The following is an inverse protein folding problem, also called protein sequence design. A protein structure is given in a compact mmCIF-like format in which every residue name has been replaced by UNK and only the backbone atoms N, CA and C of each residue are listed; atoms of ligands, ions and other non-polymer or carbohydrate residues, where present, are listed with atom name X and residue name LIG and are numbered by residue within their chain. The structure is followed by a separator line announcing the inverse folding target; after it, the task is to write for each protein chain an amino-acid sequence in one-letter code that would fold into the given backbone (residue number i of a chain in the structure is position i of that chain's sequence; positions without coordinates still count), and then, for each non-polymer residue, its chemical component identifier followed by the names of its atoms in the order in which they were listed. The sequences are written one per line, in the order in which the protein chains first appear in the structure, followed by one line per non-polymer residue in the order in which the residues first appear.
data_IF_153724964429
#
_entry.id   IF_153724964429
#
_cell.length_a   1.000
_cell.length_b   1.000
_cell.length_c   1.000
_cell.angle_alpha   90.00
_cell.angle_beta   90.00
_cell.angle_gamma   90.00
#
_symmetry.space_group_name_H-M   'P 1'
#
loop_
_entity.id
_entity.type
_entity.pdbx_description
1 polymer ?
#
# COMPACT_ATOMS: atom_id res chain seq x y z
N UNK A 1 -18.05 14.30 -23.19
CA UNK A 1 -16.84 14.54 -22.63
C UNK A 1 -16.35 12.98 -22.79
N UNK A 2 -14.91 12.85 -23.50
CA UNK A 2 -14.47 11.66 -23.93
C UNK A 2 -14.17 10.90 -22.39
N UNK A 3 -15.01 9.81 -22.10
CA UNK A 3 -13.66 8.66 -21.12
C UNK A 3 -12.96 8.37 -21.79
N UNK A 4 -11.96 8.65 -20.74
CA UNK A 4 -10.94 8.46 -21.58
C UNK A 4 -10.22 6.76 -20.58
N UNK A 5 -10.12 5.83 -21.68
CA UNK A 5 -10.06 4.59 -21.36
C UNK A 5 -9.23 4.51 -20.34
N UNK A 6 -8.74 4.76 -18.82
CA UNK A 6 -8.03 4.00 -17.88
C UNK A 6 -7.64 2.94 -18.42
N UNK A 7 -6.77 2.78 -19.56
CA UNK A 7 -5.85 1.64 -19.77
C UNK A 7 -4.62 1.35 -18.61
N UNK A 8 -4.81 1.31 -17.36
CA UNK A 8 -3.96 0.60 -16.65
C UNK A 8 -3.92 -0.87 -16.50
N UNK A 9 -3.10 -1.67 -16.71
CA UNK A 9 -2.47 -3.21 -16.67
C UNK A 9 -2.71 -3.53 -15.72
N UNK A 10 -3.90 -3.76 -15.06
CA UNK A 10 -3.94 -4.58 -13.99
C UNK A 10 -3.54 -6.00 -13.72
N UNK A 11 -2.83 -6.09 -12.85
CA UNK A 11 -2.13 -7.19 -13.18
C UNK A 11 -1.68 -7.44 -11.40
N UNK A 12 -2.65 -8.84 -11.04
CA UNK A 12 -2.66 -9.50 -9.66
C UNK A 12 -1.78 -9.24 -8.42
N UNK A 13 -2.52 -9.24 -7.02
CA UNK A 13 -2.00 -9.47 -6.14
C UNK A 13 -2.37 -10.63 -5.98
N UNK A 14 -1.14 -11.72 -6.62
CA UNK A 14 -1.26 -13.64 -5.71
C UNK A 14 -0.35 -13.22 -4.79
N UNK A 15 -0.64 -13.20 -3.86
CA UNK A 15 0.06 -13.60 -2.41
C UNK A 15 -0.21 -14.76 -2.49
N UNK A 16 0.63 -16.12 -3.02
CA UNK A 16 0.78 -17.21 -2.86
C UNK A 16 0.44 -17.73 -1.34
N UNK A 17 -0.57 -18.94 -1.14
CA UNK A 17 -0.59 -19.32 0.14
C UNK A 17 0.43 -19.85 1.05
N UNK A 18 1.73 -20.03 0.21
CA UNK A 18 2.06 -20.81 0.94
C UNK A 18 3.54 -18.95 1.45
N UNK A 19 3.13 -18.48 0.82
CA UNK A 19 3.84 -17.04 1.42
C UNK A 19 3.77 -16.64 3.36
N UNK A 20 4.99 -16.97 3.77
CA UNK A 20 5.16 -17.30 5.19
C UNK A 20 4.08 -15.80 5.90
N UNK A 21 3.99 -14.54 5.19
CA UNK A 21 3.57 -13.11 5.67
C UNK A 21 1.95 -13.42 5.85
N UNK A 22 1.50 -14.51 4.47
CA UNK A 22 -0.14 -14.65 4.09
C UNK A 22 -0.21 -15.56 5.18
N UNK A 23 0.29 -16.51 5.27
CA UNK A 23 -0.02 -17.83 6.37
C UNK A 23 0.08 -16.94 8.03
N UNK A 24 0.75 -15.69 8.54
CA UNK A 24 0.77 -15.25 9.38
C UNK A 24 -0.60 -14.78 9.62
N UNK A 25 -0.82 -13.92 8.44
CA UNK A 25 -2.37 -12.82 9.02
C UNK A 25 -3.41 -13.47 9.06
N UNK A 26 -3.91 -14.50 8.21
CA UNK A 26 -5.17 -15.43 8.04
C UNK A 26 -5.45 -15.66 9.44
N UNK A 27 -6.70 -15.06 9.52
CA UNK A 27 -7.07 -15.26 10.96
C UNK A 27 -7.13 -14.48 12.45
N UNK A 28 -5.96 -13.39 11.95
CA UNK A 28 -5.68 -12.56 13.12
C UNK A 28 -6.81 -11.08 13.06
N UNK A 29 -5.99 -10.37 14.71
CA UNK A 29 -6.65 -9.28 14.69
C UNK A 29 -5.52 -8.12 14.83
N UNK A 30 -5.17 -7.19 14.30
CA UNK A 30 -4.31 -6.09 14.38
C UNK A 30 -4.80 -4.83 14.82
N UNK A 31 -5.76 -4.74 15.42
CA UNK A 31 -6.81 -3.62 16.28
C UNK A 31 -5.79 -2.55 17.24
N UNK A 32 -5.09 -1.69 16.80
CA UNK A 32 -4.93 -0.72 17.86
C UNK A 32 -2.92 -0.79 17.32
N UNK A 33 -2.61 -1.37 16.46
CA UNK A 33 -1.06 -1.72 16.48
C UNK A 33 -1.01 -0.29 15.54
N UNK A 34 0.07 -0.10 15.78
CA UNK A 34 0.82 1.28 15.45
C UNK A 34 2.24 1.03 15.65
N UNK A 35 2.84 1.15 14.60
CA UNK A 35 4.26 1.14 14.93
C UNK A 35 5.15 2.75 15.35
N UNK A 36 6.13 2.87 15.66
CA UNK A 36 6.79 3.86 16.63
C UNK A 36 8.34 4.24 15.96
N UNK A 37 8.86 3.34 15.43
CA UNK A 37 10.20 2.68 14.83
C UNK A 37 10.97 3.52 13.83
N UNK A 38 9.93 4.18 13.19
CA UNK A 38 10.13 5.52 12.13
C UNK A 38 9.89 6.93 12.89
N UNK A 39 10.17 8.01 11.60
CA UNK A 39 10.00 8.95 12.02
C UNK A 39 8.60 9.80 12.36
N UNK A 40 7.78 8.66 12.48
CA UNK A 40 6.35 9.34 13.06
C UNK A 40 5.91 8.04 13.43
N UNK A 41 4.73 8.36 14.43
CA UNK A 41 3.89 7.03 14.78
C UNK A 41 2.94 6.62 13.33
N UNK A 42 3.02 5.28 13.21
CA UNK A 42 2.15 4.97 12.22
C UNK A 42 1.32 4.27 12.33
N UNK A 43 -0.14 4.20 11.96
CA UNK A 43 -1.69 3.54 12.16
C UNK A 43 -1.40 2.18 11.12
N UNK A 44 -1.45 0.85 11.68
CA UNK A 44 -1.04 -0.48 11.32
C UNK A 44 -2.75 -0.55 10.86
N UNK A 45 -2.56 -1.60 9.61
CA UNK A 45 -3.94 -2.21 9.04
C UNK A 45 -3.27 -3.39 8.35
N UNK A 46 -3.80 -4.54 8.49
CA UNK A 46 -3.97 -5.83 7.65
C UNK A 46 -4.82 -6.07 6.56
N UNK A 47 -4.64 -5.91 5.45
CA UNK A 47 -5.75 -6.59 5.12
C UNK A 47 -6.55 -7.92 4.80
N UNK A 48 -5.54 -8.65 5.72
CA UNK A 48 -6.15 -10.03 6.29
C UNK A 48 -6.59 -9.99 7.27
N UNK A 49 -6.44 -9.28 8.26
CA UNK A 49 -7.31 -8.87 9.56
C UNK A 49 -8.86 -9.43 9.41
N UNK A 50 -9.30 -10.41 10.13
CA UNK A 50 -10.64 -11.39 10.16
C UNK A 50 -11.57 -10.30 10.41
N UNK A 51 -11.59 -8.82 11.01
CA UNK A 51 -13.01 -8.28 10.85
C UNK A 51 -13.10 -8.03 9.41
N UNK A 52 -12.35 -7.71 8.63
CA UNK A 52 -12.75 -7.69 7.21
C UNK A 52 -11.99 -8.26 5.72
N UNK A 53 -11.30 -9.40 6.12
CA UNK A 53 -10.95 -10.43 4.93
C UNK A 53 -11.04 -10.94 3.94
N UNK A 54 -12.92 -11.34 4.79
CA UNK A 54 -13.53 -11.81 4.33
C UNK A 54 -14.92 -11.05 3.40
N UNK A 55 -14.82 -9.88 3.66
CA UNK A 55 -15.55 -8.86 3.13
C UNK A 55 -15.34 -8.53 1.64
N UNK A 56 -16.44 -8.36 0.81
CA UNK A 56 -16.06 -7.90 -0.60
C UNK A 56 -15.27 -6.76 -1.28
N UNK A 57 -14.62 -7.33 -1.75
CA UNK A 57 -13.77 -6.19 -2.88
C UNK A 57 -13.98 -6.32 -3.96
N UNK A 58 -15.53 -5.41 -4.45
CA UNK A 58 -15.72 -5.66 -5.47
C UNK A 58 -16.94 -6.68 -5.73
N UNK A 59 -17.04 -7.78 -7.26
CA UNK A 59 -18.51 -8.78 -7.22
C UNK A 59 -17.40 -10.10 -7.09
N UNK A 60 -15.71 -10.22 -6.72
CA UNK A 60 -15.71 -11.51 -7.37
C UNK A 60 -14.50 -11.74 -6.36
N UNK A 61 -13.75 -10.64 -5.88
CA UNK A 61 -12.77 -10.69 -4.88
C UNK A 61 -13.04 -10.45 -3.07
N UNK A 62 -12.34 -10.80 -2.22
CA UNK A 62 -12.15 -9.93 -1.02
C UNK A 62 -11.08 -9.34 -0.33
N UNK A 63 -11.47 -8.04 0.64
CA UNK A 63 -10.11 -7.44 0.92
C UNK A 63 -8.76 -8.31 1.48
N UNK A 64 -9.09 -9.73 1.81
CA UNK A 64 -8.10 -10.49 2.17
C UNK A 64 -6.94 -10.74 0.73
N UNK A 65 -8.14 -11.30 -0.31
CA UNK A 65 -7.18 -11.44 -1.63
C UNK A 65 -7.04 -10.47 -1.92
N UNK A 66 -7.24 -9.17 -2.56
CA UNK A 66 -7.28 -8.05 -3.34
C UNK A 66 -7.16 -6.70 -3.09
N UNK A 67 -7.45 -6.38 -1.26
CA UNK A 67 -6.97 -5.73 -1.11
C UNK A 67 -5.94 -4.63 -0.39
N UNK A 68 -5.07 -4.92 -1.23
CA UNK A 68 -3.37 -4.15 -1.28
C UNK A 68 -3.65 -2.49 -1.11
N UNK A 69 -3.98 -2.06 -2.08
CA UNK A 69 -4.36 -0.94 -2.04
C UNK A 69 -5.33 -0.14 -1.32
N UNK A 70 -6.23 -0.57 -1.40
CA UNK A 70 -7.55 -0.06 -0.16
C UNK A 70 -6.57 -0.23 1.09
N UNK A 71 -6.20 -0.84 1.83
CA UNK A 71 -5.01 -1.18 2.84
C UNK A 71 -4.28 -0.14 3.03
N UNK A 72 -3.27 -0.27 2.19
CA UNK A 72 -2.35 0.98 1.87
C UNK A 72 -2.53 2.31 2.67
N UNK A 73 -3.95 2.84 1.77
CA UNK A 73 -4.20 4.16 1.44
C UNK A 73 -4.90 4.99 3.24
N UNK A 74 -5.72 3.34 3.40
CA UNK A 74 -6.12 3.15 5.20
C UNK A 74 -5.33 3.51 6.10
N UNK A 75 -3.87 3.16 5.65
CA UNK A 75 -2.81 3.31 6.48
C UNK A 75 -2.33 4.67 6.59
N UNK A 76 -2.32 5.02 5.29
CA UNK A 76 -1.65 6.89 4.67
C UNK A 76 -2.57 7.62 5.70
N UNK A 77 -4.46 7.73 5.18
CA UNK A 77 -4.79 8.36 5.31
C UNK A 77 -4.96 8.32 6.95
N UNK A 78 -5.21 7.35 7.99
CA UNK A 78 -5.24 7.15 9.01
C UNK A 78 -4.10 7.57 9.89
N UNK A 79 -3.16 7.67 9.14
CA UNK A 79 -1.58 8.35 9.87
C UNK A 79 -1.49 9.79 9.72
N UNK A 80 -1.86 9.92 8.38
CA UNK A 80 -1.37 11.54 8.12
C UNK A 80 -2.69 12.88 8.55
N UNK A 81 -4.05 11.65 8.82
CA UNK A 81 -5.11 12.59 9.00
C UNK A 81 -5.59 12.69 10.29
N UNK A 82 -7.04 13.40 11.06
CA UNK A 82 -7.72 13.21 11.99
C UNK A 82 -8.14 11.66 11.96
N UNK A 83 -8.87 11.92 10.55
CA UNK A 83 -9.92 10.43 10.32
C UNK A 83 -9.10 9.22 10.73
N UNK A 84 -10.43 8.03 11.06
CA UNK A 84 -9.86 7.08 11.09
C UNK A 84 -10.82 6.26 10.24
N UNK A 85 -9.78 5.56 9.01
CA UNK A 85 -10.17 4.85 7.75
C UNK A 85 -10.15 3.45 7.67
N UNK A 86 -10.81 2.54 8.40
CA UNK A 86 -10.40 1.52 8.11
C UNK A 86 -10.35 1.06 6.79
N UNK A 87 -9.92 -0.69 6.48
CA UNK A 87 -9.98 -1.06 5.00
C UNK A 87 -11.39 -1.61 4.37
N UNK A 88 -12.04 -1.80 5.40
CA UNK A 88 -13.20 -1.74 4.72
C UNK A 88 -14.31 -0.72 4.28
N UNK A 89 -14.24 0.53 4.75
CA UNK A 89 -14.66 1.61 4.79
C UNK A 89 -13.81 2.22 3.21
N UNK A 90 -12.57 2.03 3.47
CA UNK A 90 -11.65 2.57 1.95
C UNK A 90 -11.69 1.78 1.00
N UNK A 91 -12.13 0.17 1.32
CA UNK A 91 -12.54 -0.44 0.30
C UNK A 91 -13.67 -0.42 -0.56
N UNK A 92 -14.66 -0.08 0.26
CA UNK A 92 -15.80 0.49 -0.68
C UNK A 92 -16.20 1.99 -1.36
N UNK A 93 -15.14 2.51 -0.64
CA UNK A 93 -15.09 3.62 -1.73
C UNK A 93 -14.24 3.94 -2.87
N UNK A 94 -12.98 2.81 -2.76
CA UNK A 94 -12.45 2.56 -3.72
C UNK A 94 -13.21 1.86 -4.88
N UNK A 95 -14.14 0.57 -4.53
CA UNK A 95 -14.93 0.31 -5.41
C UNK A 95 -16.01 1.30 -6.26
N UNK A 96 -16.21 1.84 -5.33
CA UNK A 96 -17.68 2.80 -5.53
C UNK A 96 -16.85 4.33 -6.43
N UNK A 97 -16.36 4.52 -6.23
CA UNK A 97 -15.32 5.78 -7.60
C UNK A 97 -14.66 5.10 -8.13
N UNK A 98 -15.08 3.24 -8.98
CA UNK A 98 -14.42 3.03 -10.07
C UNK A 98 -12.60 2.75 -9.98
N UNK A 99 -12.27 2.64 -8.92
CA UNK A 99 -11.12 2.14 -8.74
C UNK A 99 -10.44 0.70 -8.55
N UNK A 100 -11.22 -0.15 -8.45
CA UNK A 100 -11.40 -1.72 -8.51
C UNK A 100 -10.91 -1.86 -9.86
N UNK A 101 -9.59 -2.78 -10.19
CA UNK A 101 -9.14 -3.82 -11.34
C UNK A 101 -9.50 -4.92 -10.68
N UNK A 102 -11.00 -5.24 -11.39
CA UNK A 102 -11.48 -6.59 -11.28
C UNK A 102 -10.50 -7.99 -11.47
N UNK A 103 -10.02 -8.48 -10.64
CA UNK A 103 -9.04 -9.86 -10.71
C UNK A 103 -8.30 -9.29 -10.66
N UNK A 104 -7.49 -8.28 -9.98
CA UNK A 104 -6.28 -8.12 -10.13
C UNK A 104 -5.98 -7.03 -8.77
N UNK A 105 -6.71 -6.27 -8.16
CA UNK A 105 -6.85 -5.40 -7.12
C UNK A 105 -7.73 -4.32 -7.39
N UNK A 106 -6.22 -3.00 -7.61
CA UNK A 106 -6.58 -1.80 -7.60
C UNK A 106 -5.87 -1.08 -8.85
N UNK A 107 -6.69 -0.20 -8.93
CA UNK A 107 -5.87 0.72 -10.23
C UNK A 107 -4.49 1.75 -9.72
N UNK A 108 -3.45 2.15 -10.09
CA UNK A 108 -2.52 3.07 -9.89
C UNK A 108 -2.88 4.23 -9.45
N UNK A 109 -4.40 4.69 -10.10
CA UNK A 109 -4.82 5.84 -10.03
C UNK A 109 -5.75 5.97 -8.30
N UNK A 110 -5.75 4.62 -7.94
CA UNK A 110 -6.53 4.93 -6.38
C UNK A 110 -5.68 6.00 -5.25
N UNK A 111 -4.01 5.90 -5.34
CA UNK A 111 -3.30 5.84 -4.71
C UNK A 111 -3.28 7.68 -4.42
N UNK A 112 -2.99 8.11 -5.84
CA UNK A 112 -3.32 9.73 -6.11
C UNK A 112 -4.23 10.37 -5.56
N UNK A 113 -5.36 9.68 -6.24
CA UNK A 113 -6.75 9.92 -6.20
C UNK A 113 -7.28 9.75 -4.99
N UNK A 114 -6.99 9.29 -4.26
CA UNK A 114 -7.68 8.93 -3.19
C UNK A 114 -6.96 9.89 -2.07
N UNK A 115 -5.55 10.07 -1.75
CA UNK A 115 -4.79 10.91 -0.95
C UNK A 115 -5.09 12.33 -1.19
N UNK A 116 -5.51 13.13 -2.23
CA UNK A 116 -6.41 13.82 -2.79
C UNK A 116 -7.59 14.06 -2.43
N UNK A 117 -8.73 13.15 -2.37
CA UNK A 117 -9.79 13.08 -1.98
C UNK A 117 -9.68 13.38 0.25
N UNK A 118 -8.74 12.34 0.25
CA UNK A 118 -8.69 12.99 1.65
C UNK A 118 -8.07 14.38 2.47
N UNK A 119 -7.71 14.94 1.35
CA UNK A 119 -7.13 16.24 1.40
C UNK A 119 -5.61 15.97 1.71
N UNK A 120 -4.55 15.40 1.21
CA UNK A 120 -3.49 14.77 1.38
C UNK A 120 -2.54 15.50 0.20
N UNK A 121 -1.76 15.71 0.47
CA UNK A 121 -0.76 16.41 -1.12
C UNK A 121 0.21 15.09 -1.60
N UNK A 122 0.12 14.97 -3.24
CA UNK A 122 0.52 13.44 -3.39
C UNK A 122 1.44 13.92 -4.53
N UNK A 123 2.81 13.56 -4.53
CA UNK A 123 4.20 13.90 -5.58
C UNK A 123 4.25 12.21 -6.28
N UNK A 124 4.21 12.01 -7.51
CA UNK A 124 4.93 10.76 -8.13
C UNK A 124 6.27 10.73 -7.90
N UNK A 125 7.03 9.40 -7.42
CA UNK A 125 8.36 9.29 -7.62
C UNK A 125 8.92 8.05 -8.65
N UNK A 126 10.12 7.78 -8.91
CA UNK A 126 10.15 6.62 -9.31
C UNK A 126 12.17 6.30 -9.16
N UNK A 127 12.61 5.32 -9.47
CA UNK A 127 13.57 4.81 -8.99
C UNK A 127 15.13 5.65 -9.13
N UNK A 128 15.09 6.82 -9.86
CA UNK A 128 15.71 7.43 -10.29
C UNK A 128 15.73 8.31 -8.89
N UNK A 129 14.82 8.82 -8.15
CA UNK A 129 14.09 9.75 -7.22
C UNK A 129 14.50 9.53 -6.16
N UNK A 130 15.61 8.40 -6.03
CA UNK A 130 16.18 8.07 -4.73
C UNK A 130 15.88 8.54 -3.11
N UNK A 131 17.06 9.80 -3.52
CA UNK A 131 17.11 10.70 -2.26
C UNK A 131 15.73 11.47 -1.95
N UNK A 132 15.18 12.01 -2.96
CA UNK A 132 13.68 12.60 -2.54
C UNK A 132 12.82 12.00 -1.63
N UNK A 133 13.06 10.15 -1.94
CA UNK A 133 12.24 9.39 -1.44
C UNK A 133 12.62 9.03 -0.11
N UNK A 134 14.16 8.97 0.16
CA UNK A 134 14.83 8.93 1.77
C UNK A 134 14.21 10.43 2.69
N UNK A 135 14.24 11.25 1.97
CA UNK A 135 14.30 12.83 2.16
C UNK A 135 12.85 13.11 2.78
N UNK A 136 11.91 12.30 1.56
CA UNK A 136 10.61 12.45 1.93
C UNK A 136 10.17 11.63 3.51
N UNK A 137 10.71 10.02 3.27
CA UNK A 137 10.45 9.31 5.17
C UNK A 137 11.47 9.78 5.67
N UNK A 138 12.49 10.55 5.65
CA UNK A 138 13.23 10.89 7.19
C UNK A 138 12.04 12.52 7.72
N UNK A 139 11.71 12.57 6.75
CA UNK A 139 10.86 13.84 7.10
C UNK A 139 9.36 13.53 7.89
N UNK A 140 9.32 12.37 7.89
CA UNK A 140 7.73 11.86 8.52
C UNK A 140 6.62 11.83 7.55
N UNK A 141 7.13 11.75 6.53
CA UNK A 141 5.99 11.55 5.16
C UNK A 141 5.65 10.24 4.98
N UNK A 142 4.91 9.63 4.34
CA UNK A 142 4.93 7.95 3.88
C UNK A 142 4.74 8.05 2.72
N UNK A 143 5.20 6.59 1.94
CA UNK A 143 5.62 7.01 0.55
C UNK A 143 5.12 5.23 0.18
N UNK A 144 3.57 5.32 -0.31
CA UNK A 144 2.95 4.23 -1.17
C UNK A 144 4.28 4.02 -2.22
N UNK A 145 4.22 2.37 -2.33
CA UNK A 145 4.71 1.74 -3.40
C UNK A 145 4.01 0.54 -4.40
N UNK A 146 3.99 0.44 -5.35
CA UNK A 146 3.40 -0.58 -5.50
C UNK A 146 5.00 -1.63 -6.49
N UNK A 147 5.05 -2.55 -6.02
CA UNK A 147 6.01 -3.71 -6.06
C UNK A 147 5.87 -4.66 -6.96
N UNK A 148 6.91 -5.25 -7.89
CA UNK A 148 6.98 -6.26 -8.71
C UNK A 148 7.06 -7.50 -8.26
N UNK A 149 7.54 -8.82 -9.03
CA UNK A 149 7.70 -9.46 -8.18
C UNK A 149 8.92 -9.77 -7.57
N UNK A 150 9.13 -10.08 -6.56
CA UNK A 150 10.23 -9.80 -5.56
C UNK A 150 10.25 -10.62 -4.01
N UNK A 151 10.65 -10.06 -3.29
CA UNK A 151 10.97 -10.14 -1.85
C UNK A 151 9.02 -10.04 -1.64
N UNK A 152 8.37 -8.99 -1.41
CA UNK A 152 7.04 -8.94 -1.44
C UNK A 152 5.97 -9.19 -1.62
N UNK A 153 6.26 -9.85 -3.27
CA UNK A 153 4.77 -10.48 -3.76
C UNK A 153 5.55 -11.35 -5.09
N UNK A 154 4.44 -11.91 -5.71
CA UNK A 154 5.01 -12.88 -6.78
C UNK A 154 4.69 -12.19 -8.12
N UNK A 155 3.67 -11.43 -7.92
CA UNK A 155 2.92 -10.61 -9.07
C UNK A 155 3.01 -8.85 -8.75
N UNK A 156 1.70 -8.15 -8.35
CA UNK A 156 1.34 -7.04 -8.02
C UNK A 156 1.46 -7.04 -6.76
N UNK A 157 2.00 -5.54 -5.66
CA UNK A 157 1.70 -5.83 -4.51
C UNK A 157 1.28 -4.34 -4.10
N UNK A 158 0.71 -3.55 -3.16
CA UNK A 158 1.18 -2.17 -2.61
C UNK A 158 1.15 -2.08 -1.40
N UNK A 159 2.36 -1.39 -0.86
CA UNK A 159 2.88 -0.98 0.31
C UNK A 159 2.71 0.00 0.78
N UNK A 160 2.89 0.50 2.08
CA UNK A 160 3.44 1.80 2.12
C UNK A 160 5.10 1.96 3.03
N UNK A 161 6.14 2.96 2.62
CA UNK A 161 7.08 2.69 3.17
C UNK A 161 7.08 4.11 4.17
N UNK A 162 6.97 3.68 5.48
CA UNK A 162 7.19 4.58 6.40
C UNK A 162 7.88 5.59 7.84
N UNK A 163 9.18 4.85 6.91
CA UNK A 163 10.25 5.56 7.49
C UNK A 163 11.71 4.98 7.32
N UNK A 164 12.77 5.57 7.41
CA UNK A 164 14.04 5.37 7.35
C UNK A 164 15.28 5.28 8.90
N UNK A 165 15.56 3.86 9.37
CA UNK A 165 16.52 3.79 10.42
C UNK A 165 17.67 5.17 10.20
N UNK A 166 18.44 4.94 11.51
CA UNK A 166 19.77 5.53 11.84
C UNK A 166 20.81 4.99 10.90
N UNK A 167 20.66 3.94 10.52
CA UNK A 167 21.33 2.90 9.38
C UNK A 167 21.53 3.10 8.39
N UNK A 168 20.17 3.51 7.88
CA UNK A 168 19.83 3.81 6.15
C UNK A 168 18.74 2.69 6.23
N UNK A 169 18.18 1.67 6.70
CA UNK A 169 17.46 1.08 5.94
C UNK A 169 15.78 1.06 5.96
N UNK A 170 15.06 0.95 5.43
CA UNK A 170 13.72 1.56 5.15
C UNK A 170 12.92 0.31 6.32
N UNK A 171 12.20 1.12 6.75
CA UNK A 171 10.45 0.57 7.04
C UNK A 171 9.50 0.86 6.47
N UNK A 172 8.87 -0.62 6.40
CA UNK A 172 7.75 -0.86 6.07
C UNK A 172 6.56 -0.95 6.80
N UNK A 173 5.30 -0.35 6.40
CA UNK A 173 3.58 -1.28 6.88
C UNK A 173 2.85 -2.12 5.77
N UNK A 174 3.38 -2.91 5.67
CA UNK A 174 2.76 -3.93 4.19
C UNK A 174 1.67 -4.73 4.51
N UNK A 175 0.77 -4.03 4.13
CA UNK A 175 -0.92 -4.40 4.59
C UNK A 175 -1.28 -6.31 4.28
N UNK A 176 -0.03 -6.71 3.87
CA UNK A 176 -0.25 -8.15 3.53
C UNK A 176 0.63 -9.00 4.86
N UNK A 177 1.27 -8.24 5.27
CA UNK A 177 2.38 -8.83 6.56
C UNK A 177 2.73 -8.18 7.43
N UNK A 178 2.53 -8.54 8.90
CA UNK A 178 3.33 -7.65 9.83
C UNK A 178 4.21 -8.42 9.79
N UNK A 179 5.37 -9.65 9.90
CA UNK A 179 6.43 -9.89 9.75
C UNK A 179 6.95 -9.47 8.71
N UNK A 180 7.10 -8.90 7.52
CA UNK A 180 7.83 -7.80 6.64
C UNK A 180 7.86 -6.35 7.22
N UNK A 181 6.79 -6.26 8.15
CA UNK A 181 6.89 -4.76 8.47
C UNK A 181 7.05 -4.75 9.63
N UNK A 182 7.57 -5.49 10.53
CA UNK A 182 8.47 -5.54 11.47
C UNK A 182 10.31 -6.10 11.49
N UNK A 183 10.34 -6.03 9.85
CA UNK A 183 11.66 -6.37 9.49
C UNK A 183 12.43 -4.71 9.25
N UNK A 184 13.99 -4.53 8.97
CA UNK A 184 14.74 -3.13 8.11
C UNK A 184 15.14 -3.74 6.76
N UNK A 185 14.96 -3.29 5.62
CA UNK A 185 15.09 -3.37 4.00
C UNK A 185 15.78 -2.68 3.72
N UNK A 186 16.89 -3.10 2.84
CA UNK A 186 17.76 -2.46 2.30
C UNK A 186 16.73 -1.83 1.07
N UNK A 187 17.19 -0.20 0.64
CA UNK A 187 16.52 0.22 -0.19
C UNK A 187 16.59 -0.41 -1.61
N UNK A 188 17.69 -0.61 -2.01
CA UNK A 188 17.65 -1.28 -3.02
C UNK A 188 17.43 -2.29 -3.54
N UNK A 189 16.69 -3.32 -2.53
CA UNK A 189 15.61 -4.41 -2.47
C UNK A 189 14.24 -3.70 -3.33
N UNK A 190 13.94 -2.65 -2.36
CA UNK A 190 12.33 -2.50 -2.51
C UNK A 190 12.61 -1.26 -3.86
N UNK A 191 13.84 -0.43 -4.63
CA UNK A 191 14.19 -0.13 -5.64
C UNK A 191 13.95 -0.53 -6.89
N UNK A 192 14.66 -2.30 -6.91
CA UNK A 192 15.33 -2.74 -7.75
C UNK A 192 13.18 -3.48 -7.90
N UNK A 193 12.79 -4.09 -6.73
CA UNK A 193 11.68 -4.69 -7.23
C UNK A 193 10.31 -3.60 -7.62
N UNK A 194 10.62 -2.75 -7.28
CA UNK A 194 9.27 -1.57 -7.71
C UNK A 194 8.99 -1.88 -9.20
N UNK A 195 7.63 -1.91 -9.20
CA UNK A 195 7.10 -1.80 -10.61
C UNK A 195 7.19 -0.73 -11.90
N UNK A 196 7.98 -1.42 -12.67
CA UNK A 196 8.49 -0.38 -13.51
C UNK A 196 8.18 0.42 -14.69
N UNK A 197 6.57 -0.49 -14.71
CA UNK A 197 5.79 0.24 -15.90
C UNK A 197 4.42 1.15 -15.11
N UNK A 198 4.60 1.53 -13.86
CA UNK A 198 3.61 2.30 -13.22
C UNK A 198 2.90 2.96 -13.58
N UNK A 199 1.79 3.18 -14.08
CA UNK A 199 0.82 4.53 -14.39
C UNK A 199 0.69 5.46 -13.06
N UNK A 200 -0.17 6.49 -13.19
CA UNK A 200 -0.56 7.61 -12.26
C UNK A 200 0.79 8.16 -11.49
N UNK A 201 1.94 8.47 -11.82
CA UNK A 201 3.25 8.93 -11.27
C UNK A 201 2.96 8.13 -10.51
N UNK A 202 3.08 6.79 -10.26
CA UNK A 202 4.19 6.28 -9.36
C UNK A 202 5.52 5.50 -10.61
N UNK A 203 6.38 4.27 -9.59
CA UNK A 203 5.72 3.52 -8.86
C UNK A 203 5.85 4.03 -6.88
N UNK A 204 6.29 4.69 -6.59
CA UNK A 204 6.02 5.90 -5.54
C UNK A 204 5.11 6.65 -5.59
N UNK A 205 4.50 7.30 -4.48
CA UNK A 205 3.77 7.95 -4.24
C UNK A 205 4.14 8.63 -2.65
N UNK A 206 4.99 9.95 -3.01
CA UNK A 206 5.31 10.56 -1.40
C UNK A 206 3.82 11.73 -1.13
N UNK A 207 3.65 11.24 0.13
CA UNK A 207 1.99 11.77 0.36
C UNK A 207 2.41 12.45 1.76
N UNK A 208 1.63 13.44 2.33
CA UNK A 208 1.93 14.47 3.07
C UNK A 208 0.73 15.24 3.09
#
# INVERSE_FOLDING_TARGET
MVNEMRIDYGFTQILQNTDEGYAESQGQQYEGVTFKDGSREVVYYNQMDSRWADKPYGPRDTIGVSGCGPTSLSIVVSTLTSKRIDPFTMSNWAYNNGYLAEGTGSYHSLIPDGAQHFGLNVQGAAQKDQQTIINALSSGKLVVAIMGKGHFTSSGHFMVLRGVTTEGKILVADPASRKRSEQEWDFSIILNEARKNAAAGGPFWIIS
#
